data_IF_993206577740
#
_entry.id   IF_993206577740
#
_cell.length_a   1.000
_cell.length_b   1.000
_cell.length_c   1.000
_cell.angle_alpha   90.00
_cell.angle_beta   90.00
_cell.angle_gamma   90.00
#
_symmetry.space_group_name_H-M   'P 1'
#
loop_
_entity.id
_entity.type
_entity.pdbx_description
1 polymer ?
#
# COMPACT_ATOMS: atom_id res chain seq x y z
N UNK A 1 0.72 22.85 -20.30
CA UNK A 1 2.56 22.36 -20.68
C UNK A 1 2.67 20.92 -19.23
N UNK A 2 1.85 19.39 -20.55
CA UNK A 2 1.69 18.79 -19.70
C UNK A 2 1.73 17.55 -19.82
N UNK A 3 2.35 17.11 -20.59
CA UNK A 3 2.78 15.56 -20.62
C UNK A 3 4.60 15.23 -20.94
N UNK A 4 5.09 16.09 -21.85
CA UNK A 4 6.65 16.18 -22.25
C UNK A 4 7.44 16.36 -21.25
N UNK A 5 6.81 17.24 -20.34
CA UNK A 5 7.43 17.69 -19.18
C UNK A 5 7.81 16.77 -17.70
N UNK A 6 6.58 16.38 -17.79
CA UNK A 6 6.20 15.11 -16.43
C UNK A 6 7.02 13.61 -16.84
N UNK A 7 6.99 13.30 -18.76
CA UNK A 7 7.64 12.34 -18.96
C UNK A 7 9.25 12.38 -18.76
N UNK A 8 9.55 13.80 -19.57
CA UNK A 8 11.20 14.17 -19.00
C UNK A 8 11.75 14.51 -17.54
N UNK A 9 10.57 14.17 -16.53
CA UNK A 9 11.00 14.63 -15.04
C UNK A 9 10.88 12.96 -14.67
N UNK A 10 9.96 12.15 -14.99
CA UNK A 10 10.26 10.77 -14.10
C UNK A 10 11.40 10.18 -15.07
N UNK A 11 11.70 10.41 -16.36
CA UNK A 11 12.85 9.49 -16.87
C UNK A 11 14.12 10.20 -15.95
N UNK A 12 13.85 11.46 -15.88
CA UNK A 12 15.56 12.32 -15.08
C UNK A 12 15.24 11.45 -13.95
N UNK A 13 14.16 11.83 -13.23
CA UNK A 13 14.45 10.91 -11.67
C UNK A 13 14.60 9.90 -11.38
N UNK A 14 14.02 9.14 -12.47
CA UNK A 14 14.22 7.10 -12.62
C UNK A 14 15.85 7.19 -12.80
N UNK A 15 16.07 7.85 -14.09
CA UNK A 15 17.86 7.66 -14.01
C UNK A 15 18.68 8.07 -13.42
N UNK A 16 18.44 9.52 -12.31
CA UNK A 16 19.17 9.90 -11.42
C UNK A 16 19.56 8.69 -10.26
N UNK A 17 17.98 8.45 -9.58
CA UNK A 17 17.67 6.72 -8.88
C UNK A 17 18.80 5.65 -9.20
N UNK A 18 18.51 5.32 -10.40
CA UNK A 18 19.22 4.34 -10.82
C UNK A 18 20.91 4.50 -10.75
N UNK A 19 21.57 5.58 -11.15
CA UNK A 19 22.53 6.04 -11.71
C UNK A 19 23.32 6.01 -9.91
N UNK A 20 22.38 6.89 -8.93
CA UNK A 20 23.23 7.44 -7.67
C UNK A 20 22.53 6.27 -6.79
N UNK A 21 22.35 5.19 -7.42
CA UNK A 21 21.78 3.60 -6.71
C UNK A 21 23.00 3.38 -5.73
N UNK A 22 24.16 3.23 -6.78
CA UNK A 22 25.72 2.26 -6.05
C UNK A 22 26.00 2.87 -4.60
N UNK A 23 26.06 4.48 -4.90
CA UNK A 23 26.43 5.61 -3.83
C UNK A 23 25.57 4.79 -2.68
N UNK A 24 24.20 5.39 -2.77
CA UNK A 24 23.30 5.19 -2.11
C UNK A 24 23.31 3.91 -0.73
N UNK A 25 23.97 2.93 -1.30
CA UNK A 25 24.18 1.68 -0.41
C UNK A 25 24.75 1.74 1.05
N UNK A 26 25.47 3.41 1.18
CA UNK A 26 26.34 3.79 2.27
C UNK A 26 25.59 4.48 3.04
N UNK A 27 24.70 4.71 2.54
CA UNK A 27 23.95 6.41 3.79
C UNK A 27 23.05 5.58 4.47
N UNK A 28 22.36 5.51 5.82
CA UNK A 28 21.17 4.99 6.92
C UNK A 28 20.21 6.06 6.14
N UNK A 29 19.52 6.14 5.17
CA UNK A 29 18.53 7.06 4.64
C UNK A 29 17.82 5.97 3.80
N UNK A 30 16.79 6.19 3.93
CA UNK A 30 15.81 5.32 2.79
C UNK A 30 15.45 5.86 1.38
N UNK A 31 15.45 4.65 0.75
CA UNK A 31 15.38 5.88 -0.69
C UNK A 31 14.20 7.08 -0.83
N UNK A 32 12.80 6.45 -0.36
CA UNK A 32 11.77 7.46 -0.22
C UNK A 32 12.38 9.41 0.67
N UNK A 33 13.34 9.01 1.47
CA UNK A 33 13.63 10.01 1.93
C UNK A 33 14.50 10.82 1.23
N UNK A 34 15.19 9.89 0.30
CA UNK A 34 16.18 10.67 -0.34
C UNK A 34 15.58 11.57 -1.66
N UNK A 35 14.57 10.53 -2.19
CA UNK A 35 13.60 11.04 -3.20
C UNK A 35 12.59 12.30 -2.96
N UNK A 36 12.26 12.49 -1.68
CA UNK A 36 11.94 13.92 -1.06
C UNK A 36 12.82 15.06 -1.02
N UNK A 37 13.81 14.63 -0.43
CA UNK A 37 14.99 15.73 -0.63
C UNK A 37 15.44 16.26 -2.28
N UNK A 38 15.67 15.12 -2.83
CA UNK A 38 15.88 15.38 -4.43
C UNK A 38 14.64 16.24 -5.19
N UNK A 39 13.56 15.79 -4.87
CA UNK A 39 12.49 16.94 -4.97
C UNK A 39 12.11 17.99 -4.37
N UNK A 40 12.44 18.62 -3.31
CA UNK A 40 12.70 19.55 -2.85
C UNK A 40 14.15 20.66 -3.17
N UNK A 41 15.03 19.72 -3.95
CA UNK A 41 16.26 20.39 -4.15
C UNK A 41 15.82 20.77 -5.99
N UNK A 42 14.96 20.26 -6.40
CA UNK A 42 14.52 20.46 -7.94
C UNK A 42 13.59 21.08 -7.88
N UNK A 43 12.65 21.44 -7.15
CA UNK A 43 11.95 22.35 -6.96
C UNK A 43 12.01 23.86 -6.39
N UNK A 44 11.22 24.59 -6.71
CA UNK A 44 11.04 26.04 -6.95
C UNK A 44 12.14 26.56 -5.44
N UNK A 45 11.94 26.13 -4.33
CA UNK A 45 12.93 26.02 -3.17
C UNK A 45 14.54 26.02 -3.35
N UNK A 46 15.10 25.04 -4.03
CA UNK A 46 15.94 24.77 -4.70
C UNK A 46 16.57 25.32 -6.00
N UNK A 47 16.70 24.41 -7.34
CA UNK A 47 16.90 24.85 -8.36
C UNK A 47 16.31 25.59 -9.29
N UNK A 48 14.64 25.72 -8.83
CA UNK A 48 13.71 26.04 -9.52
C UNK A 48 13.15 25.37 -10.66
N UNK A 49 13.98 24.53 -11.33
CA UNK A 49 13.77 23.83 -12.36
C UNK A 49 12.12 23.24 -12.64
N UNK A 50 11.52 22.68 -11.45
CA UNK A 50 10.38 22.24 -11.64
C UNK A 50 9.44 23.04 -10.81
N UNK A 51 8.33 23.60 -11.34
CA UNK A 51 7.46 24.31 -10.73
C UNK A 51 6.02 23.40 -11.60
N UNK A 52 5.09 22.87 -10.05
CA UNK A 52 4.02 22.46 -10.49
C UNK A 52 3.11 22.96 -9.61
N UNK A 53 1.58 23.51 -10.20
CA UNK A 53 0.46 24.05 -9.56
C UNK A 53 -0.21 22.44 -9.69
N UNK A 54 -0.51 22.32 -8.20
CA UNK A 54 -1.54 21.57 -7.92
C UNK A 54 -3.15 21.56 -8.58
N UNK A 55 -3.37 22.77 -8.37
CA UNK A 55 -4.91 22.61 -8.57
C UNK A 55 -4.73 22.68 -10.58
N UNK A 56 -4.22 22.88 -11.10
CA UNK A 56 -4.26 22.22 -12.90
C UNK A 56 -3.61 20.51 -12.85
N UNK A 57 -3.19 19.94 -12.11
CA UNK A 57 -2.96 18.36 -11.90
C UNK A 57 -3.38 17.57 -11.43
N UNK A 58 -4.64 18.07 -10.75
CA UNK A 58 -5.93 17.70 -9.62
C UNK A 58 -5.97 16.19 -9.94
N UNK A 59 -6.60 16.16 -11.58
CA UNK A 59 -7.01 14.81 -12.56
C UNK A 59 -5.92 13.75 -12.90
N UNK A 60 -5.35 14.39 -13.64
CA UNK A 60 -3.96 13.62 -14.17
C UNK A 60 -3.52 12.95 -12.76
N UNK A 61 -2.85 13.87 -11.54
CA UNK A 61 -2.75 13.29 -10.20
C UNK A 61 -3.53 12.34 -9.54
N UNK A 62 -4.63 12.19 -9.59
CA UNK A 62 -5.54 11.29 -8.85
C UNK A 62 -5.69 9.99 -9.94
N UNK A 63 -5.66 9.69 -11.33
CA UNK A 63 -5.20 8.47 -12.28
C UNK A 63 -3.96 8.01 -11.52
N UNK A 64 -3.08 8.90 -11.81
CA UNK A 64 -1.32 8.34 -11.31
C UNK A 64 -0.96 7.60 -9.57
N UNK A 65 -2.23 7.84 -8.77
CA UNK A 65 -2.04 7.64 -8.01
C UNK A 65 -2.89 6.96 -7.37
N UNK A 66 -3.84 6.81 -8.13
CA UNK A 66 -5.03 5.20 -8.58
C UNK A 66 -4.83 4.16 -8.55
N UNK A 67 -3.61 4.02 -10.03
CA UNK A 67 -2.71 3.16 -10.64
C UNK A 67 -1.92 2.97 -9.90
N UNK A 68 -1.06 3.39 -9.13
CA UNK A 68 0.26 3.01 -8.03
C UNK A 68 -0.63 2.23 -6.92
N UNK A 69 -1.85 2.86 -6.43
CA UNK A 69 -2.43 2.63 -5.19
C UNK A 69 -3.04 1.13 -5.75
N UNK A 70 -3.32 0.67 -6.54
CA UNK A 70 -3.91 -0.60 -7.24
C UNK A 70 -3.24 -1.44 -7.55
N UNK A 71 -1.52 -1.15 -7.76
CA UNK A 71 -0.50 -2.21 -8.30
C UNK A 71 0.04 -2.92 -6.52
N UNK A 72 -0.41 -1.94 -5.69
CA UNK A 72 0.21 -2.07 -4.28
C UNK A 72 -0.81 -2.56 -3.80
N UNK A 73 -1.80 -2.67 -3.75
CA UNK A 73 -3.01 -3.42 -3.48
C UNK A 73 -2.97 -4.84 -3.87
N UNK A 74 -2.59 -5.26 -4.88
CA UNK A 74 -2.58 -6.08 -5.74
C UNK A 74 -1.13 -6.92 -5.40
N UNK A 75 -0.26 -6.31 -4.94
CA UNK A 75 1.05 -7.21 -4.85
C UNK A 75 1.19 -7.47 -2.91
N UNK A 76 -0.35 -6.56 -2.53
CA UNK A 76 0.69 -6.83 -1.12
C UNK A 76 -0.75 -8.11 -0.67
N UNK A 77 -1.85 -8.32 -1.61
CA UNK A 77 -2.75 -9.56 -1.71
C UNK A 77 -1.50 -10.58 -1.81
N UNK A 78 -0.93 -10.31 -3.09
CA UNK A 78 -0.21 -11.72 -3.14
C UNK A 78 0.57 -11.77 -1.94
N UNK A 79 1.01 -11.27 -1.30
CA UNK A 79 1.91 -11.79 -0.38
C UNK A 79 1.46 -12.40 0.74
N UNK A 80 0.50 -12.42 0.51
CA UNK A 80 -0.60 -12.91 1.92
C UNK A 80 -0.82 -14.42 1.28
N UNK A 81 0.08 -15.39 1.85
CA UNK A 81 -0.17 -16.75 1.90
C UNK A 81 -0.62 -17.63 2.92
N UNK A 82 -0.72 -16.79 4.16
CA UNK A 82 -1.47 -17.88 5.28
C UNK A 82 -2.78 -18.43 4.44
N UNK A 83 -3.27 -19.18 5.23
CA UNK A 83 -5.20 -19.70 5.07
C UNK A 83 -5.78 -19.42 5.87
N UNK A 84 -6.72 -18.95 5.67
CA UNK A 84 -7.96 -18.28 6.61
C UNK A 84 -8.09 -18.72 7.79
N UNK A 85 -7.96 -20.13 8.00
CA UNK A 85 -7.84 -20.55 9.30
C UNK A 85 -6.93 -20.45 10.40
N UNK A 86 -5.82 -19.33 10.06
CA UNK A 86 -4.64 -19.25 10.67
C UNK A 86 -5.45 -18.37 11.71
N UNK A 87 -4.98 -17.87 12.87
CA UNK A 87 -5.22 -17.30 14.10
C UNK A 87 -4.31 -15.53 13.68
N UNK A 88 -3.40 -15.91 12.83
CA UNK A 88 -2.66 -14.65 12.58
C UNK A 88 -3.63 -13.81 11.36
N UNK A 89 -4.50 -13.70 10.92
CA UNK A 89 -5.56 -13.12 10.20
C UNK A 89 -6.32 -12.29 10.77
N UNK A 90 -6.61 -12.87 12.38
CA UNK A 90 -7.08 -11.59 13.53
C UNK A 90 -6.55 -10.80 13.72
N UNK A 91 -4.59 -10.84 13.40
CA UNK A 91 -3.92 -9.49 13.17
C UNK A 91 -4.04 -8.40 12.07
N UNK A 92 -4.04 -8.85 11.06
CA UNK A 92 -3.99 -8.04 9.68
C UNK A 92 -6.01 -7.39 9.97
N UNK A 93 -7.01 -8.56 10.41
CA UNK A 93 -8.22 -8.23 10.85
C UNK A 93 -8.19 -6.86 11.71
N UNK A 94 -7.83 -6.74 12.34
CA UNK A 94 -7.88 -6.22 13.74
C UNK A 94 -7.42 -4.70 13.32
N UNK A 95 -6.00 -4.82 12.77
CA UNK A 95 -5.22 -3.49 12.23
C UNK A 95 -6.32 -2.76 11.49
N UNK A 96 -6.46 -3.69 10.38
CA UNK A 96 -7.06 -3.01 9.21
C UNK A 96 -8.59 -2.48 9.62
N UNK A 97 -9.24 -3.11 10.52
CA UNK A 97 -10.49 -2.64 10.80
C UNK A 97 -10.92 -1.92 12.27
N UNK A 98 -10.71 -2.04 12.80
CA UNK A 98 -10.76 -1.30 14.37
C UNK A 98 -9.89 -0.58 14.80
N UNK A 99 -8.73 -0.90 14.33
CA UNK A 99 -7.54 0.32 14.69
C UNK A 99 -7.66 1.41 13.96
N UNK A 100 -7.99 0.80 12.46
CA UNK A 100 -8.02 2.08 11.69
C UNK A 100 -9.09 3.38 12.25
N UNK A 101 -10.45 2.61 12.01
CA UNK A 101 -11.39 3.11 12.60
C UNK A 101 -11.34 4.09 13.57
N UNK A 102 -10.47 3.61 15.10
CA UNK A 102 -10.41 4.30 15.90
C UNK A 102 -9.18 4.78 15.85
N UNK A 103 -7.61 4.91 14.75
CA UNK A 103 -7.27 5.98 14.25
C UNK A 103 -7.60 7.00 13.61
N UNK A 104 -9.06 6.93 12.28
CA UNK A 104 -9.51 7.95 11.82
C UNK A 104 -10.31 8.73 12.97
N UNK A 105 -10.91 7.56 14.19
CA UNK A 105 -12.01 8.64 15.25
C UNK A 105 -11.41 9.41 15.84
N UNK A 106 -9.77 8.97 16.60
CA UNK A 106 -9.33 9.57 17.20
C UNK A 106 -8.65 10.87 16.97
N UNK A 107 -8.08 11.07 15.12
CA UNK A 107 -7.66 11.83 14.69
C UNK A 107 -8.71 13.10 13.97
N UNK A 108 -9.74 12.55 13.85
CA UNK A 108 -10.96 13.54 13.82
C UNK A 108 -11.34 14.43 15.09
N UNK A 109 -11.44 13.57 15.86
CA UNK A 109 -11.30 14.29 17.19
C UNK A 109 -10.42 15.21 17.49
N UNK A 110 -9.24 14.65 17.28
CA UNK A 110 -8.06 15.91 17.42
C UNK A 110 -8.03 17.10 16.53
N UNK A 111 -8.28 16.84 15.17
CA UNK A 111 -8.62 17.63 14.51
C UNK A 111 -9.74 18.85 14.86
N UNK A 112 -10.89 18.45 15.40
CA UNK A 112 -12.35 18.68 15.43
C UNK A 112 -11.68 20.01 16.75
N UNK A 113 -11.58 19.30 18.05
CA UNK A 113 -10.97 20.12 19.31
C UNK A 113 -10.05 20.57 19.39
N UNK A 114 -8.52 20.30 18.82
CA UNK A 114 -7.29 20.58 19.30
C UNK A 114 -7.47 22.03 18.21
N UNK A 115 -7.55 21.49 16.92
CA UNK A 115 -7.46 22.55 15.62
C UNK A 115 -8.52 23.34 15.65
N UNK A 116 -9.61 23.26 16.02
CA UNK A 116 -11.03 23.86 15.78
C UNK A 116 -11.57 23.23 14.23
N UNK A 117 -11.03 22.62 13.34
CA UNK A 117 -11.81 22.42 12.17
C UNK A 117 -12.82 21.44 12.51
N UNK A 118 -13.70 22.25 11.39
CA UNK A 118 -15.26 21.55 11.15
C UNK A 118 -15.18 19.90 11.56
N UNK A 119 -16.47 19.21 11.56
CA UNK A 119 -16.89 18.22 11.63
C UNK A 119 -16.75 17.29 9.84
N UNK A 120 -16.84 17.61 9.12
CA UNK A 120 -16.71 16.88 7.85
C UNK A 120 -15.20 17.11 7.42
N UNK A 121 -14.42 17.89 7.29
CA UNK A 121 -12.93 18.43 7.24
C UNK A 121 -12.17 17.54 7.94
N UNK A 122 -12.75 17.48 9.67
CA UNK A 122 -11.64 16.46 10.94
C UNK A 122 -11.73 14.94 9.93
N UNK A 123 -12.90 14.52 9.98
CA UNK A 123 -13.11 13.65 9.25
C UNK A 123 -12.53 12.98 7.68
N UNK A 124 -12.50 13.94 6.88
CA UNK A 124 -12.02 13.61 5.81
C UNK A 124 -10.49 13.78 6.22
N UNK A 125 -9.83 14.85 6.38
CA UNK A 125 -8.29 14.57 6.66
C UNK A 125 -7.74 13.46 7.60
N UNK A 126 -8.92 13.18 8.43
CA UNK A 126 -8.52 11.69 9.43
C UNK A 126 -8.39 10.59 8.51
N UNK A 127 -9.84 10.39 7.68
CA UNK A 127 -9.65 9.29 6.70
C UNK A 127 -8.82 9.18 5.48
N UNK A 128 -8.29 10.47 5.47
CA UNK A 128 -6.90 10.51 4.30
C UNK A 128 -5.64 10.19 4.93
N UNK A 129 -5.42 10.94 6.48
CA UNK A 129 -3.96 10.30 7.05
C UNK A 129 -4.30 8.93 7.52
N UNK A 130 -5.55 8.11 8.02
CA UNK A 130 -5.53 7.03 9.13
C UNK A 130 -4.42 5.57 8.08
N UNK A 131 -4.68 4.97 6.86
CA UNK A 131 -4.36 4.59 6.38
C UNK A 131 -2.72 4.01 6.05
N UNK A 132 -2.13 3.43 6.39
CA UNK A 132 -0.86 3.41 6.25
C UNK A 132 -0.28 2.31 4.90
N UNK A 133 0.57 3.03 4.11
CA UNK A 133 1.38 2.63 2.95
C UNK A 133 2.59 1.22 2.82
N UNK A 134 1.53 0.86 2.23
CA UNK A 134 2.62 -0.80 2.03
C UNK A 134 3.31 -0.93 1.16
N UNK A 135 4.00 -0.21 0.59
CA UNK A 135 5.07 0.23 0.09
C UNK A 135 6.36 0.79 1.10
N UNK A 136 5.57 1.75 1.71
CA UNK A 136 7.03 2.24 2.62
C UNK A 136 7.34 1.05 3.74
N UNK A 137 6.11 0.30 4.39
CA UNK A 137 6.56 -0.71 4.88
C UNK A 137 6.97 -2.16 4.51
N UNK A 138 7.13 -2.16 3.32
CA UNK A 138 7.91 -3.16 2.46
C UNK A 138 9.64 -2.95 2.79
N UNK A 139 10.02 -1.96 3.21
CA UNK A 139 11.60 -1.53 3.72
C UNK A 139 11.55 -2.02 5.30
N UNK A 140 10.34 -2.67 6.16
CA UNK A 140 10.31 -3.09 7.50
C UNK A 140 11.10 -4.66 7.24
N UNK A 141 10.78 -5.38 6.07
CA UNK A 141 10.82 -6.72 5.70
C UNK A 141 12.76 -6.54 6.17
N UNK A 142 13.10 -7.53 7.16
CA UNK A 142 14.56 -7.72 7.31
C UNK A 142 14.72 -9.31 6.79
N UNK A 143 15.46 -9.45 5.83
CA UNK A 143 16.01 -10.60 4.76
C UNK A 143 16.00 -11.70 5.42
N UNK A 144 15.13 -12.32 6.48
CA UNK A 144 15.82 -13.75 7.39
C UNK A 144 14.40 -14.57 6.73
N UNK A 145 14.65 -15.40 5.54
CA UNK A 145 13.60 -16.41 5.64
C UNK A 145 12.74 -17.79 6.61
N UNK A 146 12.83 -17.27 7.69
CA UNK A 146 12.91 -18.20 8.97
C UNK A 146 12.18 -17.70 9.79
N UNK A 147 11.55 -16.84 10.03
CA UNK A 147 11.13 -16.02 11.38
C UNK A 147 9.11 -16.15 10.57
N UNK A 148 8.88 -17.02 11.45
CA UNK A 148 7.20 -16.95 11.70
C UNK A 148 6.69 -15.61 12.09
N UNK A 149 6.95 -14.72 11.47
CA UNK A 149 6.60 -12.74 12.34
C UNK A 149 5.10 -12.43 11.88
N UNK A 150 4.19 -12.78 12.97
CA UNK A 150 3.00 -12.49 12.70
C UNK A 150 3.00 -11.04 12.67
N UNK A 151 3.89 -9.88 13.11
CA UNK A 151 3.71 -8.65 12.59
C UNK A 151 4.52 -8.73 11.17
N UNK A 152 4.75 -9.34 10.71
CA UNK A 152 5.24 -9.07 9.25
C UNK A 152 4.02 -9.17 8.29
N UNK A 153 3.45 -10.42 8.81
CA UNK A 153 2.05 -10.65 7.97
C UNK A 153 0.51 -9.43 8.53
N UNK A 154 0.75 -9.30 9.85
CA UNK A 154 -0.13 -8.37 10.48
C UNK A 154 0.08 -6.62 9.63
N UNK A 155 1.49 -6.03 9.26
CA UNK A 155 1.17 -5.07 8.67
C UNK A 155 1.72 -5.35 7.02
N UNK A 156 1.89 -6.17 6.56
CA UNK A 156 1.67 -6.39 4.87
C UNK A 156 -0.57 -6.76 4.64
N UNK A 157 -0.99 -7.04 5.55
CA UNK A 157 -2.08 -7.39 6.05
C UNK A 157 -3.12 -6.32 6.13
N UNK A 158 -2.25 -5.34 7.22
CA UNK A 158 -3.21 -4.18 7.64
C UNK A 158 -3.06 -3.11 6.31
N UNK A 159 -1.55 -3.14 5.49
CA UNK A 159 -1.46 -2.08 4.75
C UNK A 159 -1.93 -2.28 3.06
N UNK A 160 -2.38 -3.84 2.91
CA UNK A 160 -3.39 -4.00 1.72
C UNK A 160 -4.75 -3.63 2.32
N UNK A 161 -5.30 -4.01 3.45
CA UNK A 161 -6.92 -3.86 3.70
C UNK A 161 -7.30 -2.34 4.03
N UNK A 162 -6.50 -1.53 4.53
CA UNK A 162 -6.46 -0.13 5.09
C UNK A 162 -6.99 0.47 3.79
N UNK A 163 -6.03 0.66 2.66
CA UNK A 163 -6.60 1.46 1.60
C UNK A 163 -8.06 1.19 1.05
N UNK A 164 -8.61 0.06 1.06
CA UNK A 164 -9.68 -0.08 1.18
C UNK A 164 -11.24 0.18 1.68
N UNK A 165 -10.30 -0.12 3.56
CA UNK A 165 -11.15 0.20 4.43
C UNK A 165 -11.73 1.46 4.69
N UNK A 166 -10.33 2.51 4.19
CA UNK A 166 -10.66 3.82 4.62
C UNK A 166 -11.22 4.84 3.75
N UNK A 167 -11.24 4.31 2.18
CA UNK A 167 -12.35 5.19 1.12
C UNK A 167 -13.76 5.08 1.81
N UNK A 168 -14.68 4.46 2.15
CA UNK A 168 -15.73 4.79 2.53
C UNK A 168 -15.93 5.88 3.53
N UNK A 169 -14.62 6.35 4.43
CA UNK A 169 -14.79 7.18 5.79
C UNK A 169 -14.26 8.36 4.53
N UNK A 170 -13.88 8.20 3.56
CA UNK A 170 -13.25 9.49 2.74
C UNK A 170 -14.68 10.35 2.27
N UNK A 171 -15.46 9.16 1.61
CA UNK A 171 -16.72 9.41 0.81
C UNK A 171 -17.55 10.34 1.68
N UNK A 172 -17.87 9.44 3.12
CA UNK A 172 -17.91 10.31 4.44
C UNK A 172 -18.28 11.42 4.57
N UNK A 173 -16.36 12.11 4.80
CA UNK A 173 -16.36 13.00 4.75
C UNK A 173 -16.61 14.16 4.11
N UNK A 174 -16.39 14.05 2.76
CA UNK A 174 -16.99 14.50 1.25
C UNK A 174 -18.14 14.47 1.62
N UNK A 175 -19.46 13.55 2.01
CA UNK A 175 -20.71 13.78 2.27
C UNK A 175 -21.34 14.64 3.23
N UNK A 176 -20.76 14.99 4.32
CA UNK A 176 -20.98 15.64 5.05
C UNK A 176 -20.33 16.79 4.88
N UNK A 177 -19.41 17.33 3.75
CA UNK A 177 -19.74 19.12 3.59
C UNK A 177 -20.60 19.43 2.98
N UNK A 178 -21.05 18.13 1.85
CA UNK A 178 -22.42 18.72 1.09
C UNK A 178 -23.43 19.17 2.16
N UNK A 179 -24.50 20.29 2.08
CA UNK A 179 -25.35 20.99 2.50
C UNK A 179 -26.63 19.77 2.40
N UNK A 180 -27.08 18.40 2.32
CA UNK A 180 -27.79 17.76 1.84
C UNK A 180 -28.99 17.60 3.49
N UNK A 181 -29.95 17.05 3.60
CA UNK A 181 -31.21 17.16 3.89
C UNK A 181 -30.72 15.60 5.06
N UNK A 182 -30.22 15.31 5.52
CA UNK A 182 -29.92 14.24 6.43
C UNK A 182 -30.14 12.61 5.85
N UNK A 183 -30.07 12.68 4.51
CA UNK A 183 -30.29 11.18 4.08
C UNK A 183 -28.21 11.01 4.00
N UNK A 184 -27.32 11.60 4.06
CA UNK A 184 -26.39 11.24 3.88
C UNK A 184 -25.49 9.78 4.44
N UNK A 185 -26.14 9.61 6.13
CA UNK A 185 -25.98 8.56 6.96
C UNK A 185 -26.30 6.99 6.57
N UNK A 186 -27.34 7.46 6.03
CA UNK A 186 -28.51 6.06 5.32
C UNK A 186 -27.13 5.58 3.72
N UNK A 187 -27.63 6.71 2.68
CA UNK A 187 -26.52 6.06 1.61
C UNK A 187 -25.22 5.91 1.91
N UNK A 188 -24.60 6.68 2.65
CA UNK A 188 -23.06 5.84 3.03
C UNK A 188 -23.12 4.51 3.41
N UNK A 189 -23.97 4.38 4.67
CA UNK A 189 -23.97 3.10 5.44
C UNK A 189 -24.36 1.54 4.44
N UNK A 190 -25.81 1.72 3.33
CA UNK A 190 -26.04 1.03 2.55
C UNK A 190 -25.48 0.67 1.40
N UNK A 191 -25.05 2.02 0.77
CA UNK A 191 -24.19 1.62 -0.57
C UNK A 191 -22.66 1.49 -0.37
N UNK A 192 -22.10 2.32 0.18
CA UNK A 192 -20.53 2.86 0.91
C UNK A 192 -20.11 1.27 1.54
N UNK A 193 -20.93 1.09 2.86
CA UNK A 193 -19.92 0.06 3.78
C UNK A 193 -20.85 -1.13 3.13
N UNK A 194 -22.23 -1.38 3.13
CA UNK A 194 -23.15 -2.63 3.21
C UNK A 194 -23.15 -3.13 1.87
N UNK A 195 -22.88 -2.35 0.86
CA UNK A 195 -22.61 -2.86 -0.79
C UNK A 195 -21.79 -2.85 -1.56
N UNK A 196 -20.71 -2.05 -1.43
CA UNK A 196 -19.33 -1.42 -2.14
C UNK A 196 -17.85 -2.70 -1.34
N UNK A 197 -18.35 -2.96 -0.32
CA UNK A 197 -16.99 -3.40 0.42
C UNK A 197 -17.32 -4.81 0.26
N UNK A 198 -18.60 -5.38 0.06
CA UNK A 198 -18.13 -6.80 -0.14
C UNK A 198 -18.46 -7.24 -1.44
N UNK A 199 -18.90 -6.44 -2.16
CA UNK A 199 -19.20 -6.46 -3.79
C UNK A 199 -17.68 -6.51 -4.13
N UNK A 200 -16.89 -5.63 -3.87
CA UNK A 200 -15.25 -5.57 -4.22
C UNK A 200 -14.78 -6.75 -3.27
N UNK A 201 -14.97 -7.51 -2.80
CA UNK A 201 -14.00 -8.56 -1.86
C UNK A 201 -14.61 -10.06 -2.84
N UNK A 202 -15.61 -10.11 -2.87
CA UNK A 202 -16.20 -11.29 -3.56
C UNK A 202 -15.51 -11.26 -5.51
N UNK A 203 -16.23 -10.09 -5.82
CA UNK A 203 -15.92 -10.29 -7.43
C UNK A 203 -14.41 -10.31 -7.79
N UNK A 204 -13.19 -9.65 -6.87
CA UNK A 204 -11.87 -9.68 -6.75
C UNK A 204 -11.72 -11.23 -6.63
N UNK A 205 -11.95 -11.44 -5.31
CA UNK A 205 -11.59 -13.19 -4.83
C UNK A 205 -12.09 -14.06 -5.89
N UNK A 206 -13.60 -14.08 -6.40
CA UNK A 206 -13.59 -15.06 -6.93
C UNK A 206 -12.95 -14.91 -8.50
N UNK A 207 -12.65 -14.00 -9.00
CA UNK A 207 -11.60 -13.45 -10.34
C UNK A 207 -10.48 -14.61 -10.27
N UNK A 208 -9.69 -13.82 -8.86
CA UNK A 208 -8.28 -13.85 -8.93
C UNK A 208 -8.20 -16.01 -8.22
N UNK A 209 -9.61 -16.26 -7.63
CA UNK A 209 -9.25 -17.57 -7.30
C UNK A 209 -9.76 -18.62 -8.69
N UNK A 210 -10.55 -18.09 -9.38
CA UNK A 210 -10.97 -18.60 -10.82
C UNK A 210 -9.96 -18.92 -11.39
N UNK A 211 -9.45 -17.62 -11.79
CA UNK A 211 -8.14 -17.57 -12.81
C UNK A 211 -6.81 -18.54 -12.18
N UNK A 212 -6.40 -18.54 -11.28
CA UNK A 212 -5.57 -19.15 -10.52
C UNK A 212 -6.32 -20.59 -10.92
N UNK A 213 -7.01 -21.00 -10.49
CA UNK A 213 -7.58 -22.57 -10.98
C UNK A 213 -7.33 -22.73 -12.25
N UNK A 214 -8.00 -21.61 -12.99
CA UNK A 214 -7.38 -22.13 -14.61
C UNK A 214 -6.12 -22.25 -14.96
N UNK A 215 -5.44 -21.53 -14.97
CA UNK A 215 -3.85 -21.30 -14.92
C UNK A 215 -3.48 -22.47 -14.46
N UNK A 216 -3.47 -22.71 -13.20
CA UNK A 216 -3.14 -23.95 -12.77
C UNK A 216 -3.49 -25.52 -13.25
N UNK A 217 -4.54 -25.37 -13.49
CA UNK A 217 -5.42 -26.46 -14.11
C UNK A 217 -5.35 -26.66 -15.84
N UNK A 218 -4.69 -25.27 -16.46
CA UNK A 218 -4.07 -25.64 -18.30
C UNK A 218 -2.36 -26.27 -18.42
N UNK A 219 -1.86 -25.38 -17.25
CA UNK A 219 -0.43 -25.90 -16.97
C UNK A 219 -0.20 -27.25 -16.52
N UNK A 220 -0.51 -28.29 -15.89
CA UNK A 220 -0.88 -29.28 -15.65
C UNK A 220 -1.20 -30.24 -16.93
N UNK A 221 -2.06 -29.70 -17.74
CA UNK A 221 -2.63 -30.59 -18.97
C UNK A 221 -1.37 -30.34 -20.45
N UNK A 222 -1.14 -28.96 -20.37
CA UNK A 222 0.14 -28.84 -21.52
C UNK A 222 0.99 -28.58 -20.68
N UNK A 223 1.99 -29.62 -21.08
CA UNK A 223 3.51 -29.51 -20.27
C UNK A 223 4.61 -28.00 -20.96
N UNK A 224 3.56 -27.19 -21.25
CA UNK A 224 4.37 -26.01 -22.30
C UNK A 224 4.60 -24.80 -21.76
N UNK A 225 4.74 -24.15 -20.36
CA UNK A 225 4.44 -23.62 -19.55
C UNK A 225 5.13 -22.60 -19.63
N UNK A 226 6.44 -22.54 -19.81
CA UNK A 226 7.53 -21.56 -19.54
C UNK A 226 7.61 -20.14 -20.08
N UNK A 227 6.28 -19.91 -21.09
CA UNK A 227 6.18 -18.81 -22.19
C UNK A 227 4.97 -18.15 -21.81
N UNK A 228 4.31 -18.64 -20.80
CA UNK A 228 2.96 -17.58 -20.06
C UNK A 228 3.42 -16.55 -19.91
N UNK A 229 3.00 -15.15 -20.52
CA UNK A 229 3.23 -13.96 -19.98
C UNK A 229 2.54 -13.61 -18.63
N UNK A 230 3.47 -14.08 -17.62
CA UNK A 230 2.40 -13.77 -16.32
C UNK A 230 2.16 -12.67 -15.70
N UNK A 231 3.13 -11.95 -16.57
CA UNK A 231 2.83 -10.22 -16.66
C UNK A 231 1.47 -10.06 -17.07
N UNK A 232 1.32 -10.41 -17.76
CA UNK A 232 0.03 -9.42 -18.54
C UNK A 232 -0.91 -10.58 -17.87
N UNK A 233 -0.96 -11.47 -17.10
CA UNK A 233 -1.93 -11.90 -16.44
C UNK A 233 -2.51 -11.48 -15.15
N UNK A 234 -1.38 -10.56 -14.57
CA UNK A 234 -1.85 -10.17 -12.98
C UNK A 234 -1.66 -8.41 -13.97
N UNK A 235 -1.62 -8.22 -14.93
CA UNK A 235 -2.10 -6.82 -15.67
C UNK A 235 -3.77 -6.66 -15.97
N UNK A 236 -4.19 -8.17 -17.02
CA UNK A 236 -5.12 -8.44 -17.28
C UNK A 236 -6.13 -8.83 -15.56
N UNK A 237 -6.21 -9.48 -14.74
CA UNK A 237 -6.19 -9.11 -13.62
C UNK A 237 -6.75 -8.48 -12.74
N UNK A 238 -5.78 -8.03 -12.58
CA UNK A 238 -5.72 -6.15 -12.29
C UNK A 238 -7.13 -5.16 -12.90
N UNK A 239 -6.57 -5.34 -13.95
CA UNK A 239 -7.85 -4.31 -14.66
C UNK A 239 -9.22 -4.97 -14.60
N UNK A 240 -9.20 -6.03 -15.36
CA UNK A 240 -10.62 -6.68 -15.52
C UNK A 240 -11.07 -6.48 -13.91
N UNK A 241 -10.57 -6.99 -12.72
CA UNK A 241 -11.23 -6.79 -11.25
C UNK A 241 -11.76 -5.31 -10.43
N UNK A 242 -10.56 -4.37 -11.30
CA UNK A 242 -11.10 -3.24 -10.82
C UNK A 242 -12.68 -2.67 -11.40
N UNK A 243 -12.90 -3.04 -13.09
CA UNK A 243 -13.70 -2.48 -13.97
C UNK A 243 -14.86 -3.33 -13.70
N UNK A 244 -14.89 -4.46 -13.39
CA UNK A 244 -15.98 -5.51 -12.68
C UNK A 244 -16.70 -4.79 -11.58
N UNK A 245 -15.87 -4.77 -10.59
CA UNK A 245 -16.42 -4.31 -9.01
C UNK A 245 -17.00 -2.76 -9.31
N UNK A 246 -16.15 -1.95 -10.30
CA UNK A 246 -16.71 -0.55 -10.21
C UNK A 246 -18.12 -0.51 -11.18
N UNK A 247 -18.49 -1.68 -12.00
CA UNK A 247 -19.48 -1.81 -12.85
C UNK A 247 -20.69 -1.90 -12.39
N UNK A 248 -20.56 -2.84 -10.83
CA UNK A 248 -21.59 -3.08 -10.05
C UNK A 248 -21.94 -2.13 -8.88
N UNK A 249 -20.87 -0.77 -8.66
CA UNK A 249 -20.93 0.08 -7.79
C UNK A 249 -19.96 -0.99 -6.33
N UNK A 250 -19.05 -1.48 -6.65
CA UNK A 250 -18.06 -2.36 -5.66
C UNK A 250 -16.62 -1.25 -5.63
N UNK A 251 -15.79 -1.80 -4.51
CA UNK A 251 -14.46 -0.71 -4.51
C UNK A 251 -13.83 -1.78 -5.52
N UNK A 252 -13.26 -0.54 -6.42
CA UNK A 252 -12.38 -1.36 -7.10
C UNK A 252 -10.97 -1.51 -6.67
N UNK A 253 -10.71 -1.25 -5.69
CA UNK A 253 -9.58 -1.33 -5.04
C UNK A 253 -9.39 -2.39 -4.23
N UNK A 254 -10.30 -3.00 -3.42
CA UNK A 254 -10.43 -3.85 -2.55
C UNK A 254 -10.79 -5.46 -3.58
N UNK A 255 -11.81 -5.01 -4.60
CA UNK A 255 -11.41 -5.68 -5.49
C UNK A 255 -9.95 -6.50 -6.30
N UNK A 256 -9.15 -5.42 -6.58
CA UNK A 256 -8.00 -5.69 -6.80
C UNK A 256 -7.20 -6.77 -5.46
N UNK A 257 -6.96 -6.19 -4.45
CA UNK A 257 -6.70 -6.65 -3.59
C UNK A 257 -6.77 -8.30 -3.34
N UNK A 258 -8.34 -8.34 -3.20
CA UNK A 258 -9.43 -9.39 -3.38
C UNK A 258 -8.54 -10.68 -4.30
N UNK A 259 -8.51 -9.58 -5.41
CA UNK A 259 -7.87 -10.46 -6.40
C UNK A 259 -6.65 -11.65 -6.23
N UNK A 260 -5.92 -10.21 -6.44
CA UNK A 260 -4.29 -11.10 -5.56
C UNK A 260 -4.30 -11.72 -4.46
N UNK A 261 -5.31 -11.42 -3.34
CA UNK A 261 -4.86 -12.69 -2.45
C UNK A 261 -5.93 -13.63 -2.92
N UNK A 262 -6.77 -14.13 -3.92
CA UNK A 262 -7.82 -14.62 -4.32
C UNK A 262 -6.93 -16.00 -5.12
N UNK A 263 -6.03 -15.48 -5.95
CA UNK A 263 -5.00 -15.65 -6.89
C UNK A 263 -3.90 -16.57 -6.16
N UNK A 264 -3.58 -15.87 -4.81
CA UNK A 264 -2.15 -16.56 -3.89
C UNK A 264 -3.28 -17.96 -2.85
N UNK A 265 -4.39 -17.65 -2.47
CA UNK A 265 -5.41 -18.72 -2.05
C UNK A 265 -5.39 -19.95 -2.81
N UNK A 266 -5.18 -19.78 -4.07
CA UNK A 266 -5.69 -20.91 -5.33
C UNK A 266 -4.03 -21.72 -5.30
N UNK A 267 -3.02 -21.35 -5.50
CA UNK A 267 -1.52 -21.46 -5.48
C UNK A 267 -1.36 -22.43 -4.17
N UNK A 268 -1.92 -21.22 -3.08
CA UNK A 268 -1.47 -22.48 -1.81
C UNK A 268 -2.30 -23.40 -1.36
N UNK A 269 -3.71 -23.72 -2.01
CA UNK A 269 -4.74 -25.01 -1.93
C UNK A 269 -4.44 -25.97 -2.82
N UNK A 270 -2.98 -25.93 -4.09
CA UNK A 270 -2.78 -26.94 -4.69
C UNK A 270 -0.79 -26.68 -4.09
N UNK A 271 -0.34 -26.24 -3.18
CA UNK A 271 1.18 -26.61 -2.73
C UNK A 271 0.83 -26.94 -1.70
N UNK A 272 1.85 -28.42 -0.94
CA UNK A 272 1.59 -29.15 -0.08
C UNK A 272 1.85 -28.21 1.58
N UNK A 273 1.22 -28.72 2.47
CA UNK A 273 1.82 -27.01 3.60
C UNK A 273 3.23 -27.36 4.19
N UNK A 274 3.76 -28.52 3.96
CA UNK A 274 5.29 -28.65 4.94
C UNK A 274 6.44 -28.06 4.03
N UNK A 275 5.93 -27.69 2.54
CA UNK A 275 7.10 -27.58 1.44
C UNK A 275 7.25 -25.52 1.90
N UNK A 276 8.27 -25.10 1.69
CA UNK A 276 9.06 -23.98 1.75
C UNK A 276 8.36 -22.80 0.46
N UNK A 277 7.95 -21.54 0.60
CA UNK A 277 7.26 -21.06 -0.13
C UNK A 277 8.50 -21.12 -1.70
N UNK A 278 7.53 -21.46 -3.21
CA UNK A 278 8.00 -22.09 -3.71
C UNK A 278 8.66 -20.96 -4.78
N UNK A 279 8.75 -19.56 -4.68
CA UNK A 279 8.92 -18.07 -5.07
C UNK A 279 10.49 -18.22 -3.97
N UNK A 280 10.52 -18.11 -3.08
CA UNK A 280 11.74 -18.69 -2.35
C UNK A 280 12.74 -19.49 -2.67
N UNK A 281 12.43 -20.76 -2.93
CA UNK A 281 12.64 -21.75 -4.31
C UNK A 281 13.53 -21.30 -5.16
N UNK A 282 12.44 -20.42 -6.29
CA UNK A 282 12.97 -20.13 -7.73
C UNK A 282 13.16 -18.89 -7.85
N UNK A 283 14.16 -18.64 -8.30
CA UNK A 283 14.81 -17.43 -9.28
C UNK A 283 13.34 -16.63 -10.09
N UNK A 284 13.04 -15.34 -9.80
CA UNK A 284 12.44 -14.64 -10.66
C UNK A 284 13.02 -14.53 -11.89
N UNK A 285 13.10 -15.36 -12.71
CA UNK A 285 14.29 -14.59 -13.86
C UNK A 285 13.14 -13.95 -14.65
N UNK A 286 13.97 -12.74 -14.58
CA UNK A 286 13.17 -11.19 -15.46
C UNK A 286 14.10 -11.00 -16.94
N UNK A 287 13.12 -12.08 -17.77
CA UNK A 287 13.83 -12.06 -19.15
C UNK A 287 13.26 -13.39 -19.63
N UNK A 288 12.93 -13.07 -21.31
CA UNK A 288 12.63 -14.04 -21.87
C UNK A 288 13.23 -15.33 -22.26
N UNK A 289 14.36 -15.25 -21.01
CA UNK A 289 15.95 -16.23 -21.31
C UNK A 289 15.10 -18.22 -21.04
N UNK A 290 15.33 -18.71 -22.03
CA UNK A 290 14.46 -20.45 -22.26
C UNK A 290 15.39 -20.84 -20.61
N UNK A 291 15.09 -20.64 -19.12
CA UNK A 291 15.93 -21.69 -18.43
C UNK A 291 14.39 -22.68 -18.47
N UNK A 292 14.96 -24.06 -18.29
CA UNK A 292 14.21 -25.25 -17.62
C UNK A 292 13.86 -25.17 -16.20
N UNK A 293 12.91 -25.49 -15.72
CA UNK A 293 11.93 -25.21 -14.79
C UNK A 293 12.88 -25.53 -13.81
N UNK A 294 13.51 -26.44 -13.48
CA UNK A 294 14.47 -26.89 -12.76
C UNK A 294 15.96 -26.34 -12.65
N UNK A 295 16.03 -25.78 -13.42
CA UNK A 295 17.57 -24.89 -13.73
C UNK A 295 17.30 -23.35 -13.08
N UNK A 296 16.06 -22.73 -13.09
CA UNK A 296 15.56 -21.48 -12.05
C UNK A 296 15.39 -22.02 -10.75
N UNK A 297 16.06 -23.02 -10.20
CA UNK A 297 16.20 -22.94 -8.65
C UNK A 297 16.98 -23.54 -7.54
N UNK A 298 17.15 -22.46 -6.36
CA UNK A 298 17.58 -22.95 -5.50
C UNK A 298 17.45 -23.72 -4.48
N UNK A 299 18.13 -24.74 -4.21
CA UNK A 299 17.99 -26.27 -3.56
C UNK A 299 17.90 -27.82 -4.24
N UNK A 300 17.09 -28.72 -3.51
CA UNK A 300 16.89 -29.88 -3.70
C UNK A 300 15.18 -29.80 -3.90
N UNK A 301 14.97 -30.40 -5.59
CA UNK A 301 13.36 -29.98 -6.26
C UNK A 301 13.24 -31.43 -6.53
N UNK A 302 13.91 -32.43 -6.09
CA UNK A 302 13.47 -34.07 -6.57
C UNK A 302 11.85 -34.50 -6.06
N UNK A 303 11.82 -33.83 -5.02
CA UNK A 303 10.54 -33.70 -4.22
C UNK A 303 9.30 -32.86 -4.63
N UNK A 304 9.33 -32.14 -5.47
CA UNK A 304 8.36 -30.94 -5.86
C UNK A 304 7.63 -31.17 -7.27
N UNK A 305 6.25 -30.82 -6.85
CA UNK A 305 5.69 -31.75 -8.53
C UNK A 305 5.56 -30.77 -10.12
N UNK A 306 5.73 -30.53 -10.98
CA UNK A 306 5.41 -29.46 -12.15
C UNK A 306 5.00 -28.58 -12.05
N UNK A 307 3.39 -28.76 -11.16
CA UNK A 307 2.51 -27.96 -11.19
C UNK A 307 3.14 -26.75 -9.73
N UNK A 308 3.48 -27.49 -9.16
CA UNK A 308 4.31 -26.71 -7.66
C UNK A 308 5.32 -25.93 -8.25
N UNK A 309 6.24 -25.59 -9.09
CA UNK A 309 7.25 -25.63 -9.61
C UNK A 309 6.71 -24.05 -10.42
N UNK A 310 5.72 -24.55 -11.40
CA UNK A 310 5.23 -23.57 -12.05
C UNK A 310 4.32 -22.62 -11.58
N UNK A 311 3.41 -22.93 -10.17
CA UNK A 311 2.79 -21.94 -9.59
C UNK A 311 4.00 -20.99 -8.77
N UNK A 312 5.24 -21.54 -8.24
CA UNK A 312 5.80 -20.65 -7.58
C UNK A 312 6.69 -19.70 -8.50
N UNK A 313 7.10 -20.25 -9.83
CA UNK A 313 7.76 -19.24 -10.73
C UNK A 313 6.33 -17.99 -11.52
N UNK A 314 5.14 -18.26 -11.81
CA UNK A 314 4.23 -17.36 -12.00
C UNK A 314 3.96 -15.65 -10.83
N UNK A 315 3.87 -16.61 -9.74
CA UNK A 315 3.90 -16.29 -8.75
C UNK A 315 5.20 -14.73 -8.27
N UNK A 316 6.16 -16.06 -8.16
CA UNK A 316 7.90 -15.10 -8.25
C UNK A 316 7.77 -13.89 -9.66
N UNK A 317 7.04 -14.26 -10.39
CA UNK A 317 7.12 -12.99 -11.73
C UNK A 317 5.99 -12.07 -11.53
N UNK A 318 5.15 -12.24 -11.01
CA UNK A 318 4.22 -11.28 -10.57
C UNK A 318 4.29 -9.91 -9.71
N UNK A 319 5.26 -10.90 -8.22
CA UNK A 319 5.87 -10.25 -7.56
C UNK A 319 6.57 -9.52 -8.09
N UNK A 320 7.87 -9.92 -8.57
CA UNK A 320 8.74 -8.75 -8.94
C UNK A 320 8.44 -7.92 -9.59
N UNK A 321 7.29 -8.28 -10.92
CA UNK A 321 7.14 -7.08 -11.58
C UNK A 321 6.26 -6.07 -10.83
N UNK A 322 5.44 -6.96 -10.05
CA UNK A 322 4.27 -5.86 -9.35
C UNK A 322 5.15 -4.79 -8.44
N UNK A 323 6.10 -5.59 -7.88
CA UNK A 323 7.42 -4.89 -6.81
C UNK A 323 8.22 -3.38 -7.66
N UNK A 324 8.47 -3.89 -8.67
CA UNK A 324 8.83 -2.56 -9.79
C UNK A 324 8.01 -1.81 -9.76
N UNK A 325 6.92 -1.90 -10.68
CA UNK A 325 5.65 -1.17 -10.33
C UNK A 325 5.66 0.00 -9.53
N UNK A 326 5.51 -0.44 -8.30
CA UNK A 326 5.27 -0.13 -7.04
C UNK A 326 6.41 0.92 -6.52
N UNK A 327 7.69 0.26 -6.87
CA UNK A 327 8.65 1.33 -6.58
C UNK A 327 9.15 2.18 -7.48
N UNK A 328 9.14 2.04 -8.60
CA UNK A 328 8.76 3.07 -9.63
C UNK A 328 7.90 4.03 -9.32
N UNK A 329 6.93 4.08 -8.93
CA UNK A 329 5.91 5.12 -8.96
C UNK A 329 5.45 5.55 -7.38
N UNK A 330 6.85 4.87 -6.34
CA UNK A 330 6.88 5.70 -5.08
C UNK A 330 7.98 6.70 -5.51
N UNK A 331 9.10 5.98 -6.21
CA UNK A 331 9.68 7.00 -6.44
C UNK A 331 9.64 8.01 -6.77
N UNK A 332 8.70 8.27 -8.10
CA UNK A 332 7.71 9.42 -8.95
C UNK A 332 7.51 10.28 -7.86
N UNK A 333 6.18 9.90 -7.17
CA UNK A 333 5.55 9.88 -6.46
C UNK A 333 5.91 11.47 -5.00
N UNK A 334 6.96 10.32 -4.47
CA UNK A 334 7.88 11.14 -3.37
C UNK A 334 8.73 12.18 -3.88
N UNK A 335 9.20 11.57 -5.24
CA UNK A 335 9.80 13.25 -5.52
C UNK A 335 8.92 14.34 -6.07
N UNK A 336 7.85 14.50 -6.45
CA UNK A 336 6.68 15.17 -7.09
C UNK A 336 6.40 15.65 -5.92
N UNK A 337 6.35 14.87 -4.55
CA UNK A 337 5.47 15.50 -3.25
C UNK A 337 7.08 16.83 -3.00
N UNK A 338 8.11 16.15 -3.00
CA UNK A 338 9.50 16.93 -2.44
C UNK A 338 8.90 18.56 -3.21
N UNK A 339 8.81 18.48 -4.81
CA UNK A 339 8.71 19.84 -5.72
C UNK A 339 7.80 20.44 -5.35
N UNK A 340 6.17 20.11 -5.00
CA UNK A 340 5.58 20.98 -4.13
C UNK A 340 5.58 21.32 -2.62
N UNK A 341 6.48 20.72 -2.04
CA UNK A 341 6.20 20.65 -0.66
C UNK A 341 6.90 21.81 0.15
N UNK A 342 7.61 22.54 -0.59
CA UNK A 342 7.83 24.13 0.08
C UNK A 342 6.74 24.98 -0.13
N UNK A 343 5.74 25.01 -1.08
CA UNK A 343 4.66 25.93 -1.19
C UNK A 343 3.75 25.86 -0.15
N UNK A 344 3.53 24.46 0.05
CA UNK A 344 2.29 23.58 0.74
C UNK A 344 2.56 23.53 2.28
N UNK A 345 3.59 24.00 2.68
CA UNK A 345 4.21 23.31 3.76
C UNK A 345 3.37 23.91 4.90
N UNK A 346 2.80 23.08 6.14
CA UNK A 346 2.21 23.60 7.33
C UNK A 346 2.22 23.27 8.50
N UNK A 347 3.05 24.42 9.38
CA UNK A 347 3.51 23.67 10.53
C UNK A 347 2.66 22.61 11.73
N UNK A 348 0.81 22.99 11.40
CA UNK A 348 0.57 22.62 12.22
C UNK A 348 0.49 21.26 11.73
N UNK A 349 0.58 20.71 10.92
CA UNK A 349 1.24 19.22 10.27
C UNK A 349 2.47 18.39 11.67
N UNK A 350 2.95 19.42 12.19
CA UNK A 350 4.26 18.92 12.81
C UNK A 350 3.12 18.29 14.21
N UNK A 351 2.53 19.25 14.39
CA UNK A 351 1.66 18.50 15.63
C UNK A 351 0.91 17.40 15.40
N UNK A 352 0.16 17.63 14.35
CA UNK A 352 -0.75 16.35 14.15
C UNK A 352 -0.15 15.61 13.81
N UNK A 353 0.83 15.80 13.00
CA UNK A 353 1.48 14.05 13.06
C UNK A 353 2.64 13.72 14.08
N UNK A 354 2.75 14.37 14.99
CA UNK A 354 3.31 13.53 16.39
C UNK A 354 2.27 13.24 17.12
N UNK A 355 1.17 13.59 17.15
CA UNK A 355 -0.06 13.48 17.66
C UNK A 355 -0.37 12.00 17.26
N UNK A 356 -0.85 11.73 16.16
CA UNK A 356 -0.92 10.48 15.25
C UNK A 356 0.40 9.61 15.14
N UNK A 357 1.39 10.07 15.19
CA UNK A 357 2.39 8.82 15.30
C UNK A 357 2.69 8.08 16.62
N UNK A 358 2.93 8.91 17.29
CA UNK A 358 3.22 8.78 18.67
C UNK A 358 2.40 8.81 20.19
N UNK A 359 0.80 9.10 19.62
CA UNK A 359 -0.29 8.82 20.66
C UNK A 359 -1.42 7.94 20.14
N UNK A 360 -1.99 8.78 18.98
CA UNK A 360 -2.85 8.33 18.27
C UNK A 360 -3.21 6.59 18.21
N UNK A 361 -2.34 6.39 17.29
CA UNK A 361 -1.80 4.81 16.31
C UNK A 361 -1.36 3.85 17.54
N UNK A 362 -0.54 3.92 18.27
CA UNK A 362 0.09 3.15 19.49
C UNK A 362 -1.07 2.98 20.20
N UNK A 363 -1.66 3.97 20.95
CA UNK A 363 -2.97 3.82 21.86
C UNK A 363 -4.02 3.05 21.01
N UNK A 364 -4.31 2.91 19.54
CA UNK A 364 -5.43 2.39 19.38
C UNK A 364 -4.85 0.79 19.34
N UNK A 365 -3.50 0.57 18.78
CA UNK A 365 -3.17 -0.69 18.92
C UNK A 365 -2.99 -1.20 20.21
N UNK A 366 -2.90 -0.29 20.92
CA UNK A 366 -2.54 -1.18 22.28
C UNK A 366 -3.83 -1.43 22.74
N UNK A 367 -4.66 -0.50 22.72
CA UNK A 367 -6.32 -0.61 22.81
C UNK A 367 -6.73 -1.83 22.46
N UNK A 368 -6.58 -2.19 21.69
CA UNK A 368 -6.92 -3.60 20.83
C UNK A 368 -6.95 -4.96 21.78
N UNK A 369 -7.48 -6.10 22.06
CA UNK A 369 -7.62 -7.23 22.60
C UNK A 369 -6.99 -8.76 22.35
N UNK A 370 -6.00 -7.97 21.72
CA UNK A 370 -4.97 -9.23 20.73
C UNK A 370 -4.49 -10.55 21.32
N UNK A 371 -4.85 -10.58 22.64
CA UNK A 371 -4.98 -11.59 23.60
C UNK A 371 -3.49 -12.14 24.29
N UNK A 372 -3.15 -13.38 23.45
CA UNK A 372 -1.75 -13.98 23.13
C UNK A 372 -1.19 -13.80 21.43
N UNK A 373 -1.53 -13.27 20.70
CA UNK A 373 -1.18 -13.27 19.49
C UNK A 373 0.09 -12.12 19.42
N UNK A 374 -0.09 -11.12 20.19
CA UNK A 374 0.77 -10.09 20.03
C UNK A 374 1.47 -9.94 21.23
N UNK A 375 2.65 -9.87 21.43
CA UNK A 375 3.23 -9.10 23.19
C UNK A 375 3.47 -7.45 22.88
N UNK A 376 3.61 -7.30 24.40
CA UNK A 376 3.60 -5.38 24.33
C UNK A 376 4.61 -4.96 23.43
N UNK A 377 6.16 -5.38 22.93
CA UNK A 377 7.11 -4.98 22.26
C UNK A 377 6.28 -5.14 20.97
N UNK A 378 5.80 -6.04 20.28
CA UNK A 378 5.12 -6.62 18.87
C UNK A 378 3.97 -5.03 18.82
N UNK A 379 3.21 -4.81 19.39
CA UNK A 379 1.74 -3.96 19.49
C UNK A 379 2.40 -2.65 19.55
N UNK A 380 3.54 -2.30 20.80
CA UNK A 380 4.53 -0.82 20.17
C UNK A 380 5.06 -0.76 18.93
N UNK A 381 5.84 -1.68 18.47
CA UNK A 381 6.41 -1.54 17.25
C UNK A 381 5.23 -1.95 15.99
N UNK A 382 4.33 -2.34 15.85
CA UNK A 382 3.10 -2.33 14.97
C UNK A 382 2.53 -0.88 14.59
N UNK A 383 2.90 0.00 15.85
CA UNK A 383 1.77 1.35 16.49
C UNK A 383 2.95 2.27 16.08
N UNK A 384 3.92 2.05 16.31
CA UNK A 384 5.01 2.61 15.62
C UNK A 384 5.23 2.74 13.99
N UNK A 385 5.35 1.69 13.34
CA UNK A 385 5.22 1.44 11.85
C UNK A 385 4.06 2.24 10.61
N UNK A 386 3.26 2.93 11.36
CA UNK A 386 2.00 3.43 10.60
C UNK A 386 2.96 4.62 10.02
N UNK A 387 3.65 3.78 8.38
CA UNK A 387 4.13 4.74 8.04
C UNK A 387 2.72 5.46 6.73
N UNK A 388 2.86 6.57 6.62
CA UNK A 388 1.40 7.51 5.69
C UNK A 388 2.43 7.43 4.54
N UNK A 389 2.09 7.26 3.33
CA UNK A 389 2.66 7.51 2.00
C UNK A 389 1.66 7.49 1.09
N UNK A 390 1.72 6.71 -0.39
CA UNK A 390 1.08 7.16 -1.38
C UNK A 390 -0.78 6.81 -1.42
N UNK A 391 -1.32 6.10 -0.72
CA UNK A 391 -2.63 6.13 -0.79
C UNK A 391 -3.02 7.22 -0.02
N UNK A 392 -2.45 7.87 1.04
CA UNK A 392 -2.89 8.94 1.71
C UNK A 392 -3.26 10.35 0.30
N UNK A 393 -1.97 10.38 -0.63
CA UNK A 393 -2.00 11.24 -1.84
C UNK A 393 -3.18 10.60 -2.54
N UNK A 394 -3.60 9.56 -3.00
CA UNK A 394 -4.28 9.25 -3.64
C UNK A 394 -5.71 9.83 -3.09
N UNK A 395 -6.01 9.98 -2.13
CA UNK A 395 -7.37 10.30 -1.90
C UNK A 395 -7.35 11.85 -1.59
N UNK A 396 -6.64 12.64 -1.22
CA UNK A 396 -6.17 13.97 -1.39
C UNK A 396 -6.79 13.90 -2.87
N UNK A 397 -6.07 14.19 -3.58
CA UNK A 397 -6.65 13.97 -5.11
C UNK A 397 -8.00 13.55 -5.70
N UNK A 398 -8.54 12.13 -5.01
CA UNK A 398 -9.46 12.11 -4.91
C UNK A 398 -10.64 13.24 -4.80
N UNK A 399 -10.36 13.38 -3.60
CA UNK A 399 -11.16 14.62 -2.84
C UNK A 399 -11.13 15.86 -3.43
N UNK A 400 -9.86 16.81 -3.57
CA UNK A 400 -10.07 17.55 -4.87
C UNK A 400 -10.97 17.79 -5.85
N UNK A 401 -11.13 16.71 -6.69
CA UNK A 401 -12.14 16.78 -7.55
C UNK A 401 -13.52 16.17 -7.45
N UNK A 402 -13.62 16.31 -6.13
CA UNK A 402 -14.70 16.25 -5.51
C UNK A 402 -15.63 17.97 -5.17
N UNK A 403 -15.55 18.67 -6.01
CA UNK A 403 -15.71 20.14 -5.45
C UNK A 403 -15.75 20.66 -4.24
N UNK A 404 -14.60 20.34 -3.47
CA UNK A 404 -14.46 20.87 -2.15
C UNK A 404 -14.18 22.45 -2.46
N UNK A 405 -15.23 23.31 -0.95
CA UNK A 405 -14.93 24.65 -0.96
C UNK A 405 -13.25 25.36 -1.09
N UNK A 406 -12.92 26.15 -1.73
CA UNK A 406 -11.54 26.22 -1.85
C UNK A 406 -10.76 26.33 -0.75
N UNK A 407 -11.06 27.26 0.18
CA UNK A 407 -10.58 27.28 1.84
C UNK A 407 -10.06 25.50 1.97
N UNK A 408 -11.17 24.34 1.89
CA UNK A 408 -11.34 23.13 2.50
C UNK A 408 -10.11 22.81 1.84
N UNK A 409 -10.07 22.95 0.33
CA UNK A 409 -9.07 22.50 -0.45
C UNK A 409 -7.61 22.54 -0.64
N UNK A 410 -7.54 23.71 -0.06
CA UNK A 410 -5.90 24.38 0.53
C UNK A 410 -5.84 23.62 1.88
N UNK A 411 -6.63 23.76 2.74
CA UNK A 411 -6.33 23.16 3.93
C UNK A 411 -5.79 21.76 3.95
N UNK A 412 -6.84 20.93 3.50
CA UNK A 412 -6.68 19.09 2.87
C UNK A 412 -5.17 18.88 2.02
N UNK A 413 -4.81 19.74 1.34
CA UNK A 413 -3.87 19.62 0.12
C UNK A 413 -2.18 20.20 1.27
N UNK A 414 -2.28 21.14 1.71
CA UNK A 414 -1.53 21.44 2.84
C UNK A 414 -1.07 20.89 4.23
N UNK A 415 -1.95 20.19 5.14
CA UNK A 415 -2.12 18.96 5.60
C UNK A 415 -1.36 17.92 5.72
N UNK A 416 -2.24 17.43 4.26
CA UNK A 416 -2.09 15.88 3.86
C UNK A 416 -0.32 15.99 3.57
N UNK A 417 -0.18 16.57 2.87
CA UNK A 417 0.67 16.62 1.76
C UNK A 417 2.24 16.71 3.13
N UNK A 418 1.84 17.91 3.82
CA UNK A 418 3.34 18.47 5.32
C UNK A 418 3.35 16.62 6.35
N UNK A 419 1.78 16.29 6.34
CA UNK A 419 1.64 15.05 7.17
C UNK A 419 2.80 13.80 6.48
N UNK A 420 2.17 13.49 5.33
CA UNK A 420 3.08 12.26 4.52
C UNK A 420 4.28 12.70 4.39
N UNK A 421 4.80 13.52 4.03
CA UNK A 421 6.56 14.12 4.18
C UNK A 421 7.16 14.05 5.75
N UNK A 422 6.45 14.34 6.47
CA UNK A 422 6.53 14.43 7.53
C UNK A 422 6.94 12.62 8.76
N UNK A 423 5.91 11.68 7.97
CA UNK A 423 5.89 10.86 7.63
C UNK A 423 7.00 10.02 7.22
N UNK A 424 7.33 10.31 5.82
CA UNK A 424 8.47 9.32 5.20
C UNK A 424 9.79 10.42 5.82
N UNK A 425 10.26 11.14 6.45
CA UNK A 425 11.23 11.71 6.91
C UNK A 425 11.38 10.96 8.61
N UNK A 426 10.33 10.75 9.53
CA UNK A 426 10.33 9.99 10.81
C UNK A 426 10.37 8.66 10.64
N UNK A 427 9.94 8.38 9.94
CA UNK A 427 10.14 6.70 9.81
C UNK A 427 11.02 6.18 9.07
N UNK A 428 11.31 6.86 7.65
CA UNK A 428 12.65 6.76 7.46
C UNK A 428 13.80 6.50 7.81
N UNK A 429 14.25 7.58 8.54
CA UNK A 429 15.13 7.78 9.93
C UNK A 429 14.90 6.80 10.78
N UNK A 430 13.73 6.49 11.33
CA UNK A 430 13.43 5.24 12.49
C UNK A 430 13.52 3.80 12.12
N UNK A 431 13.15 3.61 11.14
CA UNK A 431 13.21 2.18 10.83
C UNK A 431 13.66 0.77 11.23
N UNK A 432 15.10 1.53 10.61
CA UNK A 432 16.18 0.42 10.43
C UNK A 432 16.88 0.26 11.98
N UNK A 433 17.04 1.30 12.82
CA UNK A 433 17.83 1.26 13.73
C UNK A 433 16.50 0.90 14.62
N UNK A 434 15.09 0.93 14.61
CA UNK A 434 14.35 0.00 15.62
C UNK A 434 14.21 -0.96 15.46
N UNK A 435 14.27 -1.80 14.19
CA UNK A 435 14.50 -3.16 14.03
C UNK A 435 15.34 -4.19 14.31
N UNK A 436 16.88 -2.89 14.06
CA UNK A 436 18.06 -3.67 14.70
C UNK A 436 18.09 -3.58 16.56
N UNK A 437 17.43 -2.95 17.28
CA UNK A 437 16.80 -2.59 18.35
C UNK A 437 16.05 -4.03 18.80
N UNK A 438 15.24 -4.12 18.30
CA UNK A 438 14.38 -5.07 18.35
C UNK A 438 14.48 -6.51 18.50
N UNK A 439 15.56 -6.80 16.91
CA UNK A 439 16.06 -8.22 16.82
C UNK A 439 17.18 -8.44 17.79
N UNK A 440 17.77 -7.66 18.35
CA UNK A 440 19.08 -8.00 19.69
C UNK A 440 18.00 -8.03 20.86
N UNK A 441 17.07 -7.43 20.72
CA UNK A 441 16.12 -8.20 22.36
C UNK A 441 15.81 -9.93 22.03
N UNK A 442 15.00 -9.83 21.24
CA UNK A 442 14.61 -10.93 20.70
C UNK A 442 15.48 -12.09 21.00
N UNK A 443 16.74 -12.11 20.90
CA UNK A 443 17.82 -13.14 20.32
C UNK A 443 18.28 -13.57 21.93
N UNK A 444 17.93 -12.35 23.12
CA UNK A 444 18.69 -12.26 24.46
C UNK A 444 17.41 -13.20 24.90
N UNK A 445 16.39 -13.64 24.42
CA UNK A 445 15.28 -14.13 25.45
C UNK A 445 15.65 -15.44 25.07
#
# INVERSE_FOLDING_TARGET
MIFTVWVAVLGAVLLTLALTSSYLRWMPVTTSAMCLALGVAIGPTGLGLLKLDIHDSTTWMEHLTEIAVVFSLFVSGLKLRLPFKDRTWRVAYGLAGPVMILSIAGLCLALHYLFGLGWGVSLLIGAMLAPTDPVLAALVQVNDARDDDRVRFGLSGEAGLNDGTAFPFVILGLLMLRDDDGGFLTEWTLRNVLWAVPAGLLIGYAMGRGIGRLTLSMRIKNADSTLSPNDYLALALIALAYVAAESVQGYGFLSVFAAGLGLRQAEVASTDKDSPPAEHLVQPVVGHETVAPRQAVLGDTESLDDGQVAAGVMMGDMLAFGSLVERAMEVFLVTLLGVVLANHWDWRAVAIGALLFAVIRPLCVLAMPWGRLLDRSQRLLIGWFGIRGIGSLFYLFFALNHHLPPEVANLCINLTLSVVALSILVHGLSTQPTLAWYERHKRSD
#
